data_IF_573912649567
#
_entry.id   IF_573912649567
#
_cell.length_a   1.000
_cell.length_b   1.000
_cell.length_c   1.000
_cell.angle_alpha   90.00
_cell.angle_beta   90.00
_cell.angle_gamma   90.00
#
_symmetry.space_group_name_H-M   'P 1'
#
loop_
_entity.id
_entity.type
_entity.pdbx_description
1 polymer ?
#
# COMPACT_ATOMS: atom_id res chain seq x y z
N UNK A 1 1.30 -14.46 -4.61
CA UNK A 1 0.35 -13.27 -3.82
C UNK A 1 1.61 -12.08 -3.70
N UNK A 2 1.56 -11.10 -4.75
CA UNK A 2 2.86 -10.45 -4.45
C UNK A 2 2.42 -8.73 -3.92
N UNK A 3 2.04 -8.79 -3.18
CA UNK A 3 1.37 -7.46 -2.64
C UNK A 3 2.43 -6.18 -2.19
N UNK A 4 2.04 -4.95 -2.83
CA UNK A 4 3.26 -4.49 -2.68
C UNK A 4 2.27 -3.12 -2.07
N UNK A 5 2.77 -2.61 -0.25
CA UNK A 5 2.19 -1.59 0.31
C UNK A 5 3.25 -0.21 -0.01
N UNK A 6 2.89 0.63 -0.90
CA UNK A 6 3.34 1.80 -0.83
C UNK A 6 3.04 2.82 0.13
N UNK A 7 4.05 3.32 1.05
CA UNK A 7 3.78 3.97 2.18
C UNK A 7 4.95 5.43 1.99
N UNK A 8 4.26 6.41 3.46
CA UNK A 8 5.43 7.27 3.45
C UNK A 8 5.39 7.32 4.88
N UNK A 9 6.89 7.87 5.74
CA UNK A 9 7.20 8.02 6.70
C UNK A 9 5.84 9.05 7.45
N UNK A 10 5.72 10.17 7.01
CA UNK A 10 4.75 10.92 8.12
C UNK A 10 2.96 10.85 7.09
N UNK A 11 2.33 9.58 6.98
CA UNK A 11 1.41 8.98 6.74
C UNK A 11 0.65 8.00 7.99
N UNK A 12 -0.07 8.70 8.69
CA UNK A 12 -0.62 8.07 9.54
C UNK A 12 -1.94 6.60 9.10
N UNK A 13 -2.22 7.05 8.15
CA UNK A 13 -3.21 6.28 6.85
C UNK A 13 -2.13 4.93 6.57
N UNK A 14 -1.38 5.17 6.18
CA UNK A 14 -0.21 4.19 5.69
C UNK A 14 0.54 3.20 6.81
N UNK A 15 0.59 3.82 7.96
CA UNK A 15 0.50 3.10 9.25
C UNK A 15 -0.17 2.21 9.70
N UNK A 16 -1.61 2.50 9.65
CA UNK A 16 -2.79 1.87 10.15
C UNK A 16 -3.16 0.65 8.56
N UNK A 17 -2.63 1.11 7.50
CA UNK A 17 -2.61 -0.07 6.45
C UNK A 17 -1.38 -1.34 6.87
N UNK A 18 -0.63 -0.86 7.04
CA UNK A 18 0.47 -1.40 7.16
C UNK A 18 0.35 -2.85 8.51
N UNK A 19 0.04 -1.92 9.49
CA UNK A 19 -0.64 -3.00 10.80
C UNK A 19 -1.69 -4.20 10.60
N UNK A 20 -2.71 -3.06 9.36
CA UNK A 20 -3.91 -3.90 9.16
C UNK A 20 -3.24 -5.29 7.98
N UNK A 21 -2.37 -5.22 7.76
CA UNK A 21 -1.94 -6.42 6.61
C UNK A 21 -1.18 -7.70 7.69
N UNK A 22 0.00 -6.24 8.59
CA UNK A 22 0.24 -7.50 9.69
C UNK A 22 0.09 -8.48 10.62
N UNK A 23 -1.65 -7.95 11.03
CA UNK A 23 -2.05 -8.41 12.06
C UNK A 23 -3.19 -9.43 11.16
N UNK A 24 -3.44 -9.45 10.14
CA UNK A 24 -4.14 -10.27 9.17
C UNK A 24 -2.91 -11.22 8.40
N UNK A 25 -1.91 -11.06 9.25
CA UNK A 25 -0.70 -12.21 8.50
C UNK A 25 -0.74 -12.21 7.03
N UNK A 26 -0.55 -11.39 6.24
CA UNK A 26 -0.46 -11.00 4.59
C UNK A 26 0.60 -10.91 4.83
N UNK A 27 1.33 -11.61 3.65
CA UNK A 27 2.66 -11.17 3.11
C UNK A 27 2.79 -9.83 2.27
N UNK A 28 3.14 -9.04 2.68
CA UNK A 28 3.23 -7.69 2.03
C UNK A 28 4.53 -7.14 1.59
N UNK A 29 4.97 -6.20 0.63
CA UNK A 29 6.45 -5.92 0.23
C UNK A 29 6.17 -4.55 0.52
N UNK A 30 6.99 -3.77 1.46
CA UNK A 30 6.52 -2.33 1.85
C UNK A 30 7.91 -1.49 1.08
N UNK A 31 7.05 -0.43 0.43
CA UNK A 31 7.87 0.29 -0.21
C UNK A 31 7.74 1.77 0.19
N UNK A 32 8.67 2.55 0.62
CA UNK A 32 8.81 3.45 1.37
C UNK A 32 9.05 4.58 0.51
N UNK A 33 7.96 5.23 -0.01
CA UNK A 33 8.23 6.44 -0.88
C UNK A 33 9.26 7.58 -0.49
N UNK A 34 9.43 8.21 0.71
CA UNK A 34 10.81 8.33 0.86
C UNK A 34 12.06 8.23 0.77
N UNK A 35 12.45 6.94 0.78
CA UNK A 35 13.88 5.91 0.85
C UNK A 35 13.49 6.01 -1.22
N UNK A 36 12.30 5.58 -1.75
CA UNK A 36 12.43 5.35 -3.17
C UNK A 36 11.80 6.21 -3.82
N UNK A 37 12.51 7.56 -4.45
CA UNK A 37 11.44 8.79 -5.12
C UNK A 37 11.30 8.04 -6.55
N UNK A 38 11.66 6.60 -7.05
CA UNK A 38 11.63 6.02 -8.47
C UNK A 38 10.03 5.84 -8.20
N UNK A 39 9.82 5.33 -7.05
CA UNK A 39 8.10 4.40 -6.75
C UNK A 39 7.03 6.01 -6.32
N UNK A 40 7.60 6.89 -6.73
CA UNK A 40 6.50 8.48 -6.43
C UNK A 40 6.67 8.56 -7.93
N UNK A 41 7.12 8.58 -8.81
CA UNK A 41 7.46 8.83 -10.35
C UNK A 41 6.34 7.73 -10.51
N UNK A 42 6.50 6.69 -10.47
CA UNK A 42 5.69 5.43 -10.65
C UNK A 42 4.22 5.46 -10.08
N UNK A 43 3.87 6.03 -9.29
CA UNK A 43 2.80 6.36 -8.68
C UNK A 43 1.95 7.31 -9.01
N UNK A 44 3.04 8.34 -10.07
CA UNK A 44 1.91 9.77 -10.19
C UNK A 44 2.07 9.32 -11.67
N UNK A 45 2.71 8.76 -12.63
CA UNK A 45 2.35 7.72 -13.74
C UNK A 45 1.31 6.88 -13.73
N UNK A 46 0.85 6.27 -12.37
CA UNK A 46 -0.62 5.53 -12.45
C UNK A 46 -1.47 6.53 -11.75
N UNK A 47 -1.33 7.59 -12.04
CA UNK A 47 -2.20 8.71 -11.30
C UNK A 47 -2.96 8.94 -10.23
N UNK A 48 -2.08 7.85 -9.12
CA UNK A 48 -2.39 7.92 -7.70
C UNK A 48 -1.29 9.14 -7.63
N UNK A 49 -2.51 10.06 -6.54
CA UNK A 49 -2.36 11.08 -5.97
C UNK A 49 -1.92 11.66 -4.44
N UNK A 50 -2.01 9.92 -3.59
CA UNK A 50 -2.66 9.76 -2.36
C UNK A 50 -2.09 8.54 -2.15
N UNK A 51 -1.66 8.39 -0.59
CA UNK A 51 -1.14 7.21 0.16
C UNK A 51 -2.07 6.93 1.18
N UNK A 52 -1.54 5.88 1.26
CA UNK A 52 -1.41 4.31 1.26
C UNK A 52 -1.84 4.19 0.18
N UNK A 53 -1.26 3.43 -0.67
CA UNK A 53 -1.20 2.54 -2.00
C UNK A 53 -1.05 1.16 -2.14
N UNK A 54 -2.27 0.31 -2.37
CA UNK A 54 -1.80 -1.35 -1.96
C UNK A 54 -1.75 -1.81 -3.41
N UNK A 55 -1.09 -2.31 -4.18
CA UNK A 55 -1.11 -3.09 -5.67
C UNK A 55 -0.90 -4.39 -4.77
N UNK A 56 -2.16 -5.55 -5.98
CA UNK A 56 -1.62 -6.59 -6.12
C UNK A 56 -1.59 -6.82 -7.56
N UNK A 57 -1.11 -8.46 -7.83
CA UNK A 57 -1.61 -9.03 -8.97
C UNK A 57 -2.63 -8.87 -9.75
N UNK A 58 -3.78 -8.15 -8.63
CA UNK A 58 -5.36 -8.80 -9.30
C UNK A 58 -6.04 -7.15 -9.16
N UNK A 59 -5.79 -6.35 -7.87
CA UNK A 59 -6.34 -5.43 -7.50
C UNK A 59 -5.23 -4.16 -6.89
N UNK A 60 -5.95 -2.76 -7.05
CA UNK A 60 -5.18 -1.34 -6.59
C UNK A 60 -5.94 -1.22 -5.52
N UNK A 61 -5.62 -0.70 -4.36
CA UNK A 61 -6.37 -0.17 -3.67
C UNK A 61 -5.93 1.14 -3.03
N UNK A 62 -6.10 2.32 -3.18
CA UNK A 62 -5.66 3.58 -3.25
C UNK A 62 -6.75 3.71 -1.89
N UNK A 63 -6.22 4.38 -0.19
CA UNK A 63 -5.73 5.04 0.64
C UNK A 63 -6.34 3.75 1.13
N UNK A 64 -6.40 4.54 2.51
CA UNK A 64 -5.98 3.10 3.43
C UNK A 64 -8.29 2.90 3.46
N UNK A 65 -8.88 1.54 2.86
CA UNK A 65 -9.81 0.82 2.87
C UNK A 65 -9.26 -0.81 3.75
N UNK A 66 -9.92 -0.66 4.72
CA UNK A 66 -9.97 -1.84 5.34
C UNK A 66 -10.91 -3.01 4.87
N UNK A 67 -12.24 -2.83 4.25
CA UNK A 67 -13.45 -3.13 3.94
C UNK A 67 -12.64 -4.18 2.65
N UNK A 68 -11.66 -3.75 1.63
CA UNK A 68 -10.80 -4.02 0.22
C UNK A 68 -9.56 -5.17 1.19
N UNK A 69 -8.90 -3.92 1.71
CA UNK A 69 -7.79 -4.72 2.32
C UNK A 69 -8.07 -6.36 3.22
N UNK A 70 -9.40 -6.82 4.15
CA UNK A 70 -9.93 -8.26 4.43
C UNK A 70 -9.93 -9.05 2.74
N UNK A 71 -10.24 -8.30 1.47
CA UNK A 71 -10.14 -9.42 0.41
C UNK A 71 -8.62 -9.92 -0.11
N UNK A 72 -8.20 -9.58 0.53
CA UNK A 72 -6.39 -9.97 0.16
C UNK A 72 -6.35 -10.50 1.54
N UNK A 73 -6.98 -10.94 2.44
CA UNK A 73 -6.57 -11.70 3.58
C UNK A 73 -7.46 -13.05 2.98
N UNK A 74 -6.41 -14.41 2.58
CA UNK A 74 -7.19 -15.19 2.78
C UNK A 74 -7.04 -16.56 3.49
#
# INVERSE_FOLDING_TARGET
MNIKLFSKNNCIQCKMAKRFLTDNQISFEEINLDNEPTAIDWLKEQGFQSVPVVTSEATTIVGFRPDQLRQLAV
#
